data_IF_174781795886
#
_entry.id   IF_174781795886
#
_cell.length_a   1.000
_cell.length_b   1.000
_cell.length_c   1.000
_cell.angle_alpha   90.00
_cell.angle_beta   90.00
_cell.angle_gamma   90.00
#
_symmetry.space_group_name_H-M   'P 1'
#
loop_
_entity.id
_entity.type
_entity.pdbx_description
1 polymer ?
#
# COMPACT_ATOMS: atom_id res chain seq x y z
N UNK A 1 8.18 -2.87 8.02
CA UNK A 1 7.44 -3.62 9.23
C UNK A 1 5.94 -4.04 8.44
N UNK A 2 4.88 -4.81 8.88
CA UNK A 2 3.98 -5.58 8.27
C UNK A 2 2.83 -4.47 9.00
N UNK A 3 1.35 -4.52 8.45
CA UNK A 3 0.13 -4.07 8.69
C UNK A 3 -0.63 -5.05 8.37
N UNK A 4 -1.52 -5.71 9.21
CA UNK A 4 -2.39 -6.48 9.12
C UNK A 4 -3.88 -6.11 9.59
N UNK A 5 -4.98 -5.93 8.54
CA UNK A 5 -5.84 -5.12 8.65
C UNK A 5 -6.84 -6.64 9.36
N UNK A 6 -7.96 -6.62 10.09
CA UNK A 6 -8.30 -7.64 10.58
C UNK A 6 -9.70 -6.72 10.97
N UNK A 7 -11.10 -7.46 11.09
CA UNK A 7 -12.45 -6.58 10.88
C UNK A 7 -13.40 -6.81 10.04
N UNK A 8 -14.73 -7.18 10.18
CA UNK A 8 -15.52 -7.58 9.14
C UNK A 8 -15.49 -6.34 8.03
N UNK A 9 -15.46 -5.61 8.39
CA UNK A 9 -15.38 -4.25 7.22
C UNK A 9 -14.16 -4.40 6.29
N UNK A 10 -12.92 -4.61 6.74
CA UNK A 10 -11.93 -5.57 6.24
C UNK A 10 -11.82 -6.67 5.11
N UNK A 11 -12.15 -7.56 6.34
CA UNK A 11 -11.98 -9.32 5.84
C UNK A 11 -13.11 -9.48 4.96
N UNK A 12 -14.48 -8.35 4.43
CA UNK A 12 -15.14 -8.88 3.61
C UNK A 12 -15.58 -7.70 2.64
N UNK A 13 -14.57 -6.55 2.85
CA UNK A 13 -14.60 -6.06 1.73
C UNK A 13 -14.94 -6.27 0.63
N UNK A 14 -15.36 -5.82 -0.79
CA UNK A 14 -16.17 -6.48 -2.20
C UNK A 14 -14.86 -6.70 -2.84
N UNK A 15 -14.07 -6.06 -2.27
CA UNK A 15 -12.09 -5.92 -3.52
C UNK A 15 -11.07 -5.13 -2.76
N UNK A 16 -10.45 -6.27 -3.03
CA UNK A 16 -8.89 -6.23 -2.54
C UNK A 16 -8.36 -4.81 -2.26
N UNK A 17 -8.57 -4.13 -3.14
CA UNK A 17 -8.11 -2.68 -3.54
C UNK A 17 -9.03 -1.80 -2.13
N UNK A 18 -9.88 -2.10 -2.16
CA UNK A 18 -10.57 -1.16 -1.00
C UNK A 18 -10.51 -1.39 0.40
N UNK A 19 -9.51 -2.83 0.70
CA UNK A 19 -9.46 -2.91 2.30
C UNK A 19 -8.08 -2.42 1.99
N UNK A 20 -7.34 -2.32 1.27
CA UNK A 20 -5.82 -1.71 1.23
C UNK A 20 -5.76 -0.19 1.23
N UNK A 21 -7.10 0.35 0.15
CA UNK A 21 -6.88 1.35 0.60
C UNK A 21 -7.33 2.11 1.96
N UNK A 22 -8.56 1.36 2.32
CA UNK A 22 -8.67 1.89 4.02
C UNK A 22 -8.10 1.56 5.05
N UNK A 23 -6.73 0.81 4.79
CA UNK A 23 -5.33 0.65 5.55
C UNK A 23 -4.44 1.62 5.61
N UNK A 24 -4.32 2.23 4.24
CA UNK A 24 -3.44 3.56 4.13
C UNK A 24 -3.96 4.43 4.44
N UNK A 25 -5.03 4.88 4.38
CA UNK A 25 -6.18 5.96 4.70
C UNK A 25 -5.72 5.92 6.34
N UNK A 26 -6.16 4.96 6.66
CA UNK A 26 -6.46 4.57 8.20
C UNK A 26 -5.24 5.22 9.10
N UNK A 27 -4.23 4.23 8.53
CA UNK A 27 -2.76 4.16 9.37
C UNK A 27 -1.82 4.99 8.84
N UNK A 28 -1.82 6.08 7.44
CA UNK A 28 -0.56 6.49 7.14
C UNK A 28 0.80 5.88 6.89
N UNK A 29 1.05 4.47 6.59
CA UNK A 29 1.93 4.16 6.39
C UNK A 29 3.27 4.53 5.85
N UNK A 30 4.60 4.24 6.74
CA UNK A 30 5.72 5.33 6.46
C UNK A 30 6.58 4.18 6.31
N UNK A 31 7.64 4.82 5.11
CA UNK A 31 9.19 4.28 4.48
C UNK A 31 8.47 2.98 3.55
N UNK A 32 8.46 1.52 3.83
CA UNK A 32 8.59 0.56 3.35
C UNK A 32 7.42 -0.67 3.94
N UNK A 33 6.14 -0.54 4.03
CA UNK A 33 5.05 -1.35 4.68
C UNK A 33 4.50 -2.44 4.21
N UNK A 34 4.48 -3.49 4.19
CA UNK A 34 3.84 -4.98 3.59
C UNK A 34 2.34 -4.62 4.43
N UNK A 35 1.14 -5.30 3.15
CA UNK A 35 -0.09 -4.84 3.85
C UNK A 35 -0.44 -6.38 3.56
N UNK A 36 -1.55 -6.80 4.68
CA UNK A 36 -2.51 -8.00 4.52
C UNK A 36 -3.54 -7.89 5.36
N UNK A 37 -4.60 -8.58 5.08
CA UNK A 37 -5.94 -8.87 5.85
C UNK A 37 -5.77 -10.35 6.22
N UNK A 38 -6.83 -10.59 7.41
CA UNK A 38 -7.18 -11.55 7.97
C UNK A 38 -8.49 -11.43 6.94
N UNK A 39 -8.81 -12.10 6.07
CA UNK A 39 -9.78 -12.48 5.10
C UNK A 39 -11.32 -13.15 5.51
N UNK A 40 -11.12 -13.82 6.70
CA UNK A 40 -11.94 -14.80 7.68
C UNK A 40 -12.76 -14.53 8.36
N UNK A 41 -11.92 -13.41 9.01
CA UNK A 41 -11.82 -12.67 10.18
C UNK A 41 -11.69 -13.71 11.67
N UNK A 42 -10.75 -14.41 11.57
CA UNK A 42 -10.81 -15.65 12.58
C UNK A 42 -9.82 -15.48 13.72
N UNK A 43 -8.85 -14.24 13.70
CA UNK A 43 -7.70 -13.88 14.33
C UNK A 43 -7.77 -14.08 16.04
N UNK A 44 -9.36 -13.58 16.40
CA UNK A 44 -9.63 -14.32 17.53
C UNK A 44 -9.59 -15.37 17.85
N UNK A 45 -10.25 -16.36 17.18
CA UNK A 45 -10.36 -17.82 17.48
C UNK A 45 -8.97 -18.44 17.19
N UNK A 46 -8.36 -17.92 16.29
CA UNK A 46 -7.09 -18.74 16.31
C UNK A 46 -6.18 -17.92 17.23
N UNK A 47 -6.52 -17.00 17.83
CA UNK A 47 -5.62 -16.75 19.52
C UNK A 47 -6.33 -17.48 20.32
N UNK A 48 -7.23 -17.86 20.79
CA UNK A 48 -7.58 -18.69 21.57
C UNK A 48 -7.01 -20.34 21.35
N UNK A 49 -7.24 -20.60 20.39
CA UNK A 49 -6.50 -21.97 19.26
C UNK A 49 -4.80 -21.95 19.75
N UNK A 50 -4.52 -21.04 19.60
CA UNK A 50 -2.94 -20.94 20.41
C UNK A 50 -2.55 -21.18 21.24
N UNK A 51 -3.18 -21.16 22.18
CA UNK A 51 -2.99 -21.67 23.42
C UNK A 51 -2.81 -23.00 23.85
N UNK A 52 -3.62 -23.68 22.50
CA UNK A 52 -3.26 -25.74 23.20
C UNK A 52 -2.90 -26.00 22.14
N UNK A 53 -2.81 -25.48 21.04
CA UNK A 53 -2.33 -25.86 19.41
C UNK A 53 -1.81 -24.94 19.05
N UNK A 54 -0.99 -24.30 19.33
CA UNK A 54 0.15 -23.34 18.34
C UNK A 54 0.05 -23.38 16.69
N UNK A 55 1.29 -24.41 16.54
CA UNK A 55 1.33 -24.81 15.15
C UNK A 55 0.26 -25.16 14.27
N UNK A 56 -0.91 -25.33 14.57
CA UNK A 56 -2.03 -25.66 13.92
C UNK A 56 -2.70 -24.29 13.86
N UNK A 57 -2.47 -23.16 15.02
CA UNK A 57 -3.36 -22.11 14.75
C UNK A 57 -2.43 -21.03 14.03
N UNK A 58 -1.16 -21.28 14.03
CA UNK A 58 -0.68 -20.55 12.97
C UNK A 58 -0.50 -21.09 11.36
N UNK A 59 -0.14 -22.46 10.95
CA UNK A 59 -0.82 -22.87 9.89
C UNK A 59 -2.12 -22.48 9.05
N UNK A 60 -3.19 -22.51 9.93
CA UNK A 60 -4.61 -21.94 9.49
C UNK A 60 -4.50 -20.68 8.79
N UNK A 61 -3.90 -20.10 9.91
CA UNK A 61 -4.16 -18.44 10.16
C UNK A 61 -2.77 -17.92 8.67
N UNK A 62 -1.96 -19.01 8.60
CA UNK A 62 -0.70 -18.14 7.42
C UNK A 62 -1.70 -19.23 5.56
N UNK A 63 -2.23 -19.97 6.17
CA UNK A 63 -3.04 -20.58 4.48
C UNK A 63 -4.34 -20.32 4.16
N UNK A 64 -4.78 -20.09 5.27
CA UNK A 64 -6.74 -20.10 5.08
C UNK A 64 -6.97 -18.43 5.28
N UNK A 65 -6.34 -18.01 6.17
CA UNK A 65 -6.98 -16.37 6.54
C UNK A 65 -5.84 -15.06 6.42
N UNK A 66 -4.92 -15.46 5.96
CA UNK A 66 -4.14 -14.18 5.47
C UNK A 66 -3.49 -13.93 4.29
N UNK A 67 -4.39 -13.10 3.44
CA UNK A 67 -4.38 -12.33 2.41
C UNK A 67 -2.83 -11.40 2.39
N UNK A 68 -1.94 -11.63 1.54
CA UNK A 68 -1.04 -10.83 1.34
C UNK A 68 -1.88 -9.79 0.47
N UNK A 69 -1.69 -8.28 0.75
CA UNK A 69 -2.13 -7.61 -0.11
C UNK A 69 -1.21 -6.75 -1.02
N UNK A 70 -0.01 -6.70 -0.71
CA UNK A 70 1.13 -5.65 -1.22
C UNK A 70 1.82 -5.40 -0.57
N UNK A 71 2.63 -3.88 -0.95
CA UNK A 71 3.26 -3.28 -0.29
C UNK A 71 3.20 -1.95 -0.28
N UNK A 72 3.03 -1.10 0.55
CA UNK A 72 2.62 0.35 0.42
C UNK A 72 4.57 1.27 0.66
N UNK A 73 4.65 1.67 -0.11
CA UNK A 73 5.73 3.16 0.04
C UNK A 73 5.61 4.09 -0.14
N UNK A 74 5.69 4.73 1.16
CA UNK A 74 5.44 5.90 0.95
C UNK A 74 7.49 7.11 2.12
N UNK A 75 7.33 8.02 1.46
CA UNK A 75 8.64 8.99 1.66
C UNK A 75 8.12 9.89 3.31
N UNK A 76 8.37 9.76 4.00
CA UNK A 76 8.51 10.56 5.23
C UNK A 76 9.09 12.02 5.25
N UNK A 77 8.35 13.17 5.66
CA UNK A 77 8.90 14.46 5.69
C UNK A 77 8.20 15.49 5.01
N UNK A 78 8.59 16.88 4.87
CA UNK A 78 8.12 17.86 4.60
C UNK A 78 8.67 18.00 3.20
N UNK A 79 7.53 17.75 2.15
CA UNK A 79 7.76 18.32 0.95
C UNK A 79 7.18 19.57 0.06
N UNK A 80 7.33 19.94 -0.58
CA UNK A 80 6.79 21.33 -1.67
C UNK A 80 5.82 20.41 -2.45
N UNK A 81 4.45 21.19 -3.08
CA UNK A 81 4.03 21.04 -3.79
C UNK A 81 4.29 20.11 -5.43
N UNK A 82 5.65 20.88 -5.81
CA UNK A 82 5.97 20.41 -7.14
C UNK A 82 7.08 19.58 -7.29
N UNK A 83 8.00 19.07 -5.40
CA UNK A 83 8.73 18.22 -5.59
C UNK A 83 8.68 16.51 -6.06
N UNK A 84 9.60 16.31 -6.51
CA UNK A 84 9.77 14.49 -6.74
C UNK A 84 9.91 13.91 -5.73
N UNK A 85 9.27 13.32 -5.03
CA UNK A 85 9.10 12.95 -3.90
C UNK A 85 9.51 11.51 -3.35
N UNK A 86 9.85 10.68 -4.77
CA UNK A 86 10.46 9.12 -4.78
C UNK A 86 10.73 9.14 -6.07
N UNK A 87 12.40 8.58 -6.14
CA UNK A 87 12.54 8.18 -7.22
C UNK A 87 12.38 6.59 -7.23
N UNK A 88 11.59 5.78 -8.31
CA UNK A 88 11.88 4.18 -7.73
C UNK A 88 12.12 3.15 -9.09
N UNK A 89 12.76 2.50 -8.60
CA UNK A 89 13.14 1.47 -10.07
C UNK A 89 12.87 -0.19 -9.40
N UNK A 90 12.51 -0.76 -9.84
CA UNK A 90 11.65 -1.98 -8.96
C UNK A 90 11.46 -2.86 -10.88
N UNK A 91 12.61 -4.33 -10.33
CA UNK A 91 12.20 -5.26 -11.00
C UNK A 91 11.63 -6.37 -10.58
N UNK A 92 10.73 -6.72 -11.60
CA UNK A 92 9.50 -7.21 -11.79
C UNK A 92 10.25 -8.27 -12.61
N UNK A 93 9.49 -9.90 -12.60
CA UNK A 93 9.92 -11.20 -13.26
C UNK A 93 9.78 -10.96 -14.59
N UNK A 94 9.53 -10.01 -15.67
CA UNK A 94 9.34 -10.02 -17.13
C UNK A 94 10.05 -8.56 -17.35
N UNK A 95 9.79 -7.57 -16.42
CA UNK A 95 10.01 -5.84 -16.91
C UNK A 95 10.88 -5.24 -15.57
N UNK A 96 11.52 -4.53 -15.84
CA UNK A 96 12.32 -3.14 -14.83
C UNK A 96 11.28 -1.70 -15.18
N UNK A 97 10.14 -1.75 -14.24
CA UNK A 97 9.58 -0.22 -14.30
C UNK A 97 10.29 0.74 -13.42
N UNK A 98 10.78 1.98 -14.04
CA UNK A 98 11.07 2.80 -13.03
C UNK A 98 10.34 4.37 -13.33
N UNK A 99 10.75 5.22 -12.55
CA UNK A 99 10.31 6.56 -12.48
C UNK A 99 10.09 7.41 -11.64
N UNK A 100 9.60 8.74 -11.39
CA UNK A 100 9.18 9.59 -10.35
C UNK A 100 8.02 9.74 -10.27
N UNK A 101 7.95 9.56 -8.86
CA UNK A 101 6.29 10.08 -7.78
C UNK A 101 6.57 11.69 -7.48
N UNK A 102 5.65 12.59 -7.94
CA UNK A 102 5.43 13.32 -7.65
C UNK A 102 4.32 13.75 -6.45
N UNK A 103 4.77 14.59 -5.24
CA UNK A 103 4.09 15.31 -4.41
C UNK A 103 2.61 15.00 -4.29
N UNK A 104 1.44 14.44 -4.02
CA UNK A 104 0.38 14.50 -4.06
C UNK A 104 0.08 13.34 -4.91
N UNK A 105 0.70 12.54 -5.72
CA UNK A 105 0.34 11.15 -6.47
C UNK A 105 0.50 10.26 -5.50
N UNK A 106 -0.50 9.14 -6.06
CA UNK A 106 -1.04 8.02 -5.41
C UNK A 106 -0.54 6.90 -6.69
N UNK A 107 0.14 5.92 -6.65
CA UNK A 107 0.07 5.15 -7.80
C UNK A 107 0.05 3.28 -7.64
N UNK A 108 -0.38 2.89 -8.26
CA UNK A 108 -0.82 1.04 -7.86
C UNK A 108 0.12 0.66 -9.71
N UNK A 109 0.76 -0.43 -9.05
CA UNK A 109 1.95 -1.37 -10.01
C UNK A 109 1.18 -2.46 -9.35
N UNK A 110 0.33 -3.11 -10.34
CA UNK A 110 0.08 -4.83 -9.94
C UNK A 110 1.70 -5.33 -10.16
N UNK A 111 1.47 -6.23 -9.05
CA UNK A 111 3.02 -7.13 -9.00
C UNK A 111 2.37 -9.05 -8.20
N UNK A 112 2.73 -9.87 -8.43
CA UNK A 112 2.27 -11.22 -7.33
C UNK A 112 3.12 -10.99 -6.33
N UNK A 113 2.91 -11.83 -5.50
CA UNK A 113 3.38 -12.28 -4.29
C UNK A 113 4.04 -13.40 -4.63
N UNK A 114 5.56 -12.03 -4.98
CA UNK A 114 6.99 -12.49 -5.15
C UNK A 114 8.10 -11.86 -4.69
N UNK A 115 9.27 -12.30 -4.40
CA UNK A 115 10.17 -11.25 -3.82
C UNK A 115 10.83 -10.43 -4.80
N UNK A 116 11.04 -9.29 -4.70
CA UNK A 116 10.81 -8.08 -5.93
C UNK A 116 12.58 -7.10 -5.60
N UNK A 117 12.93 -7.11 -6.38
CA UNK A 117 14.11 -6.03 -5.98
C UNK A 117 13.78 -4.46 -6.03
N UNK A 118 14.04 -3.34 -4.94
CA UNK A 118 13.49 -2.21 -5.81
C UNK A 118 14.87 -1.58 -5.04
N UNK A 119 14.90 -0.45 -5.57
CA UNK A 119 15.78 0.63 -5.68
C UNK A 119 14.78 2.02 -5.06
N UNK A 120 14.90 3.00 -4.26
CA UNK A 120 14.11 3.86 -3.95
C UNK A 120 15.10 5.42 -3.06
N UNK A 121 15.45 5.89 -4.41
CA UNK A 121 16.14 7.47 -3.99
C UNK A 121 14.78 8.56 -3.39
N UNK A 122 14.57 8.90 -2.05
CA UNK A 122 14.38 9.97 -1.92
C UNK A 122 14.10 10.94 -1.86
N UNK A 123 13.41 11.92 -2.54
CA UNK A 123 13.04 13.64 -2.81
C UNK A 123 13.96 13.59 -1.38
N UNK A 124 14.59 15.57 -1.70
CA UNK A 124 15.47 16.01 -1.54
C UNK A 124 14.86 16.38 0.36
N UNK A 125 14.97 16.08 1.34
CA UNK A 125 14.89 16.30 3.10
C UNK A 125 13.89 14.92 3.33
N UNK A 126 13.60 13.90 2.50
CA UNK A 126 12.69 12.75 3.02
C UNK A 126 13.49 11.55 3.63
N UNK A 127 12.69 11.07 4.05
CA UNK A 127 12.96 9.35 4.04
C UNK A 127 12.73 8.54 3.85
N UNK A 128 12.86 7.12 3.28
CA UNK A 128 12.02 5.98 3.14
C UNK A 128 12.20 4.81 4.36
N UNK A 129 12.81 4.86 5.15
CA UNK A 129 13.48 3.80 6.38
C UNK A 129 14.81 3.62 6.26
N UNK A 130 16.00 4.25 5.58
CA UNK A 130 16.98 4.12 5.39
C UNK A 130 17.42 5.41 6.39
N UNK A 131 16.92 6.70 6.61
CA UNK A 131 17.37 7.63 6.97
C UNK A 131 17.21 8.56 5.81
N UNK A 132 17.20 10.25 6.24
CA UNK A 132 16.63 10.99 5.11
C UNK A 132 17.88 11.59 4.38
N UNK A 133 17.44 11.62 2.87
CA UNK A 133 17.83 12.08 1.75
C UNK A 133 18.96 10.25 1.57
N UNK A 134 18.64 9.37 2.24
CA UNK A 134 19.29 7.94 1.85
C UNK A 134 18.82 7.24 0.59
N UNK A 135 19.22 6.32 -0.16
CA UNK A 135 18.86 5.73 -1.06
C UNK A 135 18.74 4.20 -0.23
N UNK A 136 17.36 3.58 -0.23
CA UNK A 136 17.28 2.59 -0.07
C UNK A 136 16.74 1.46 -1.06
N UNK A 137 17.61 0.07 -0.90
CA UNK A 137 18.30 -0.83 -2.10
C UNK A 137 17.72 -1.99 -0.93
N UNK A 138 16.20 -2.51 -1.40
CA UNK A 138 15.85 -3.93 -0.32
C UNK A 138 14.78 -4.50 -1.47
N UNK A 139 14.45 -5.50 -0.84
CA UNK A 139 13.37 -7.14 -1.89
C UNK A 139 11.85 -6.21 -0.79
N UNK A 140 10.43 -5.93 -1.68
CA UNK A 140 9.42 -5.61 -1.55
C UNK A 140 8.28 -6.96 -2.32
N UNK A 141 7.78 -7.11 -1.95
CA UNK A 141 6.35 -7.87 -2.45
C UNK A 141 5.16 -7.35 -2.94
N UNK A 142 4.86 -8.12 -4.27
CA UNK A 142 3.75 -7.79 -4.69
C UNK A 142 2.38 -8.22 -3.85
N UNK A 143 1.48 -8.62 -4.08
CA UNK A 143 0.34 -8.99 -3.29
C UNK A 143 -1.15 -9.68 -4.52
N UNK A 144 -1.85 -9.77 -3.55
CA UNK A 144 -3.36 -9.68 -4.68
C UNK A 144 -4.16 -8.09 -5.21
N UNK A 145 -2.89 -7.41 -4.69
CA UNK A 145 -3.11 -5.88 -5.33
C UNK A 145 -2.15 -5.35 -5.91
N UNK A 146 -0.81 -5.47 -4.94
CA UNK A 146 0.66 -5.33 -5.73
C UNK A 146 1.15 -4.04 -5.03
N UNK A 147 1.76 -3.41 -5.30
CA UNK A 147 2.90 -2.28 -4.57
C UNK A 147 2.09 -1.03 -4.92
N UNK A 148 1.93 -0.15 -3.92
CA UNK A 148 1.69 0.85 -3.88
C UNK A 148 2.79 2.17 -3.59
N UNK A 149 2.53 3.22 -4.47
CA UNK A 149 3.76 4.07 -3.92
C UNK A 149 2.84 5.63 -3.86
N UNK A 150 3.13 5.89 -2.31
CA UNK A 150 2.25 6.80 -1.93
C UNK A 150 2.83 8.12 -1.36
N UNK A 151 2.89 9.47 -2.48
CA UNK A 151 3.54 10.51 -2.45
C UNK A 151 2.49 11.64 -1.98
N UNK A 152 1.33 11.26 -0.90
CA UNK A 152 0.79 12.18 -0.70
C UNK A 152 0.83 13.12 0.28
N UNK A 153 2.17 12.44 0.93
CA UNK A 153 2.76 13.12 2.22
C UNK A 153 3.00 12.72 3.22
N UNK A 154 3.61 12.39 4.25
CA UNK A 154 3.74 11.87 5.23
C UNK A 154 4.82 13.07 6.54
N UNK A 155 3.99 12.82 7.51
CA UNK A 155 4.22 13.91 8.68
C UNK A 155 5.00 15.23 8.37
N UNK A 156 4.03 16.15 6.79
CA UNK A 156 2.10 16.04 7.67
C UNK A 156 1.54 15.56 5.96
N UNK A 157 0.56 14.68 6.21
CA UNK A 157 -0.14 14.35 5.46
C UNK A 157 -1.48 15.29 5.39
N UNK A 158 -1.60 16.20 4.22
CA UNK A 158 -2.55 17.74 4.36
C UNK A 158 -3.11 17.07 2.93
N UNK A 159 -4.64 17.22 2.88
CA UNK A 159 -5.50 17.38 1.91
C UNK A 159 -5.73 18.90 2.06
N UNK A 160 -6.16 18.85 -0.22
CA UNK A 160 -6.35 20.17 -0.34
C UNK A 160 -7.39 20.64 0.13
N UNK A 161 -7.41 22.29 0.65
CA UNK A 161 -8.24 22.97 1.48
C UNK A 161 -10.16 23.77 0.96
N UNK A 162 -9.46 23.76 -1.03
CA UNK A 162 -10.28 23.61 -2.01
C UNK A 162 -11.30 22.68 -1.78
N UNK A 163 -12.77 22.74 -1.91
CA UNK A 163 -13.52 21.61 -2.28
C UNK A 163 -13.66 20.75 -3.71
N UNK A 164 -14.02 21.45 -4.25
CA UNK A 164 -13.62 21.51 -5.65
C UNK A 164 -12.20 20.48 -6.34
N UNK A 165 -11.15 21.02 -5.66
CA UNK A 165 -9.99 20.69 -6.31
C UNK A 165 -9.32 19.56 -5.20
N UNK A 166 -9.99 19.50 -4.33
CA UNK A 166 -9.85 18.01 -2.97
C UNK A 166 -10.81 16.77 -3.72
N UNK A 167 -11.56 16.93 -4.03
CA UNK A 167 -12.51 16.06 -4.26
C UNK A 167 -12.39 15.77 -6.01
N UNK A 168 -11.92 16.45 -6.71
CA UNK A 168 -10.84 15.96 -7.81
C UNK A 168 -9.61 14.99 -7.65
N UNK A 169 -8.68 15.35 -6.69
CA UNK A 169 -7.85 14.16 -6.26
C UNK A 169 -8.32 13.21 -5.75
N UNK A 170 -9.22 13.26 -4.85
CA UNK A 170 -9.95 11.82 -4.28
C UNK A 170 -9.96 11.21 -4.74
N UNK A 171 -10.79 11.30 -6.15
CA UNK A 171 -11.33 10.81 -7.77
C UNK A 171 -10.38 9.97 -8.32
N UNK A 172 -8.84 10.99 -8.17
CA UNK A 172 -7.92 10.54 -9.05
C UNK A 172 -7.16 9.38 -8.42
N UNK A 173 -6.82 9.41 -6.83
CA UNK A 173 -6.53 8.68 -6.50
C UNK A 173 -7.29 6.92 -6.50
N UNK A 174 -8.45 7.02 -6.37
CA UNK A 174 -9.43 6.27 -6.19
C UNK A 174 -9.21 5.16 -7.19
N UNK A 175 -9.08 6.26 -8.85
CA UNK A 175 -8.75 5.42 -9.90
C UNK A 175 -7.69 5.17 -10.28
N UNK A 176 -6.47 5.64 -9.70
CA UNK A 176 -5.16 5.07 -9.54
C UNK A 176 -4.53 3.63 -8.89
N UNK A 177 -5.76 3.62 -7.51
CA UNK A 177 -5.99 2.46 -7.10
C UNK A 177 -6.51 1.39 -7.77
N UNK A 178 -7.67 1.60 -8.29
CA UNK A 178 -8.95 0.82 -8.76
C UNK A 178 -9.38 0.21 -7.55
N UNK A 179 -10.03 1.37 -6.97
CA UNK A 179 -11.21 0.52 -6.10
C UNK A 179 -12.22 0.60 -6.72
N UNK A 180 -12.95 0.97 -7.66
CA UNK A 180 -14.42 0.88 -8.21
C UNK A 180 -13.74 0.58 -9.58
N UNK A 181 -14.67 -0.22 -10.53
CA UNK A 181 -14.39 -0.73 -11.90
C UNK A 181 -14.84 0.59 -12.36
N UNK A 182 -14.16 0.44 -13.85
CA UNK A 182 -14.28 1.57 -14.39
C UNK A 182 -15.68 0.98 -15.29
N UNK A 183 -17.02 1.68 -14.89
CA UNK A 183 -18.25 1.45 -15.56
C UNK A 183 -18.11 1.92 -17.54
N UNK A 184 -17.89 0.37 -18.29
CA UNK A 184 -18.19 0.87 -19.43
C UNK A 184 -18.92 1.47 -19.83
N UNK A 185 -18.27 2.90 -20.82
CA UNK A 185 -19.47 3.85 -20.87
C UNK A 185 -20.39 3.07 -21.73
N UNK A 186 -21.40 2.39 -20.88
CA UNK A 186 -22.88 2.19 -21.75
C UNK A 186 -23.21 3.15 -22.24
N UNK A 187 -22.72 3.01 -23.62
CA UNK A 187 -23.37 3.84 -25.01
C UNK A 187 -24.99 3.63 -24.86
N UNK A 188 -25.70 3.77 -23.90
CA UNK A 188 -27.44 3.93 -24.25
C UNK A 188 -27.42 4.97 -24.57
#
# INVERSE_FOLDING_TARGET
DMLVGSGGVLSHAPRRHQAVRMLVDAFLPEGVTQLAVDSIFMMPQLGILSTIHPKAAVEVFEKDCLIRLGTCIAPVGKAKSDQVMLQYEISLPDQRIAGDLKFGELKLIPAPFESLQAKFTPGKGLDIGAGKNEVLETNIYGGVVGIILDARGRQPFNLIDNTEERVSQLKEWSEETGEYPQLENLNV
#
